data_IF_551677714137
#
_entry.id   IF_551677714137
#
_cell.length_a   1.000
_cell.length_b   1.000
_cell.length_c   1.000
_cell.angle_alpha   90.00
_cell.angle_beta   90.00
_cell.angle_gamma   90.00
#
_symmetry.space_group_name_H-M   'P 1'
#
loop_
_entity.id
_entity.type
_entity.pdbx_description
1 polymer ?
#
# COMPACT_ATOMS: atom_id res chain seq x y z
N UNK A 1 5.66 -0.38 31.78
CA UNK A 1 7.03 0.91 31.41
C UNK A 1 6.47 1.67 30.45
N UNK A 2 6.06 3.49 30.76
CA UNK A 2 5.35 4.29 29.54
C UNK A 2 6.36 4.10 27.95
N UNK A 3 5.14 4.50 27.52
CA UNK A 3 5.68 4.79 26.10
C UNK A 3 6.75 5.85 26.11
N UNK A 4 7.69 6.01 25.34
CA UNK A 4 8.42 6.98 25.59
C UNK A 4 7.83 7.99 24.64
N UNK A 5 7.81 9.71 25.34
CA UNK A 5 7.56 10.38 24.41
C UNK A 5 8.00 11.26 22.96
N UNK A 6 9.28 10.75 23.16
CA UNK A 6 9.97 11.32 21.51
C UNK A 6 9.02 9.98 20.50
N UNK A 7 8.91 9.09 20.76
CA UNK A 7 8.37 7.86 19.37
C UNK A 7 7.09 8.16 19.47
N UNK A 8 5.93 8.50 20.67
CA UNK A 8 4.76 9.42 20.42
C UNK A 8 4.80 10.46 19.19
N UNK A 9 5.48 11.43 19.38
CA UNK A 9 5.89 12.75 19.14
C UNK A 9 6.07 12.19 17.52
N UNK A 10 7.29 11.32 17.01
CA UNK A 10 7.60 10.63 15.80
C UNK A 10 6.57 10.25 15.09
N UNK A 11 5.79 9.10 15.44
CA UNK A 11 4.37 8.72 15.23
C UNK A 11 3.70 9.58 14.74
N UNK A 12 3.38 10.65 15.25
CA UNK A 12 2.08 11.94 14.86
C UNK A 12 3.03 12.38 13.69
N UNK A 13 4.03 12.78 13.90
CA UNK A 13 5.07 13.73 12.52
C UNK A 13 4.95 12.96 11.49
N UNK A 14 5.18 11.53 11.15
CA UNK A 14 5.12 10.70 10.15
C UNK A 14 3.82 10.23 9.74
N UNK A 15 2.30 10.30 10.26
CA UNK A 15 0.53 10.74 10.29
C UNK A 15 0.31 11.69 9.51
N UNK A 16 1.16 12.75 10.43
CA UNK A 16 0.59 14.07 9.86
C UNK A 16 1.69 14.56 8.50
N UNK A 17 2.61 13.88 8.22
CA UNK A 17 3.35 13.99 7.15
C UNK A 17 3.16 13.30 5.67
N UNK A 18 2.55 11.85 5.91
CA UNK A 18 1.76 11.70 5.03
C UNK A 18 0.38 11.94 4.34
N UNK A 19 0.15 12.81 5.56
CA UNK A 19 -1.20 13.69 4.59
C UNK A 19 -1.07 14.98 3.79
N UNK A 20 0.31 15.09 4.04
CA UNK A 20 0.67 16.04 2.97
C UNK A 20 0.92 15.84 1.31
N UNK A 21 0.85 16.58 0.46
CA UNK A 21 0.97 16.60 -0.53
C UNK A 21 2.48 15.96 -1.12
N UNK A 22 3.10 14.72 -1.90
CA UNK A 22 4.27 14.85 -2.33
C UNK A 22 4.16 15.40 -3.86
N UNK A 23 5.18 14.59 -4.89
CA UNK A 23 6.04 15.20 -5.77
C UNK A 23 4.77 14.56 -6.94
N UNK A 24 4.20 13.40 -6.59
CA UNK A 24 3.51 12.76 -7.84
C UNK A 24 2.01 12.34 -7.53
N UNK A 25 2.17 12.46 -5.69
CA UNK A 25 0.59 12.16 -5.42
C UNK A 25 0.39 13.16 -4.26
N UNK A 26 -1.14 13.88 -4.65
CA UNK A 26 -1.79 14.64 -3.76
C UNK A 26 -1.84 14.35 -2.58
N UNK A 27 -1.98 14.97 -1.61
CA UNK A 27 -2.10 14.57 0.08
C UNK A 27 -3.61 13.48 0.17
N UNK A 28 -4.56 13.85 -0.67
CA UNK A 28 -5.85 13.17 -0.57
C UNK A 28 -5.48 11.68 -1.08
N UNK A 29 -4.83 11.76 -2.04
CA UNK A 29 -4.57 10.15 -3.16
C UNK A 29 -3.66 9.46 -2.29
N UNK A 30 -2.65 10.26 -1.24
CA UNK A 30 -1.76 9.51 -0.08
C UNK A 30 -2.50 9.16 1.08
N UNK A 31 -3.34 9.83 1.16
CA UNK A 31 -4.47 9.10 2.44
C UNK A 31 -5.41 7.97 1.54
N UNK A 32 -5.97 8.28 0.68
CA UNK A 32 -5.83 7.07 -0.41
C UNK A 32 -5.45 5.55 -0.85
N UNK A 33 -4.10 5.72 -0.99
CA UNK A 33 -3.22 4.81 -0.81
C UNK A 33 -3.14 4.25 1.11
N UNK A 34 -3.20 5.23 1.82
CA UNK A 34 -2.91 4.32 3.60
C UNK A 34 -4.27 3.56 3.89
N UNK A 35 -5.13 3.81 3.02
CA UNK A 35 -6.70 3.60 3.79
C UNK A 35 -6.67 2.47 2.43
N UNK A 36 -6.41 1.99 1.82
CA UNK A 36 -6.26 0.80 0.98
C UNK A 36 -5.13 0.05 1.60
N UNK A 37 -3.97 0.53 1.63
CA UNK A 37 -2.85 -0.27 2.53
C UNK A 37 -3.57 -1.20 4.00
N UNK A 38 -4.23 0.17 4.81
CA UNK A 38 -4.84 -0.87 5.89
C UNK A 38 -5.90 -1.70 5.46
N UNK A 39 -6.66 -1.36 4.29
CA UNK A 39 -7.98 -2.54 3.85
C UNK A 39 -7.10 -3.70 3.26
N UNK A 40 -5.93 -3.77 3.10
CA UNK A 40 -5.75 -5.18 2.54
C UNK A 40 -5.36 -6.42 3.31
N UNK A 41 -5.04 -5.98 4.93
CA UNK A 41 -4.97 -6.94 5.61
C UNK A 41 -6.26 -7.93 5.58
N UNK A 42 -7.68 -6.96 5.50
CA UNK A 42 -9.01 -7.56 5.46
C UNK A 42 -9.55 -7.94 4.59
N UNK A 43 -8.83 -7.74 2.62
CA UNK A 43 -9.26 -8.52 1.54
C UNK A 43 -9.66 -9.50 1.48
N UNK A 44 -10.59 -9.78 0.85
CA UNK A 44 -10.78 -11.14 0.53
C UNK A 44 -9.87 -11.43 -0.87
N UNK A 45 -10.04 -11.27 -1.58
CA UNK A 45 -8.79 -11.36 -3.29
C UNK A 45 -7.26 -11.53 -2.03
N UNK A 46 -6.88 -10.83 -1.39
CA UNK A 46 -5.42 -10.85 -1.05
C UNK A 46 -5.54 -12.26 -0.03
N UNK A 47 -6.40 -12.44 0.85
CA UNK A 47 -6.07 -13.99 1.30
C UNK A 47 -6.05 -15.11 0.14
N UNK A 48 -7.32 -14.73 -0.36
CA UNK A 48 -6.97 -16.04 -1.63
C UNK A 48 -5.98 -16.36 -2.35
N UNK A 49 -5.51 -15.05 -2.80
CA UNK A 49 -4.30 -14.73 -3.47
C UNK A 49 -3.02 -15.71 -2.75
N UNK A 50 -3.10 -14.99 -1.78
CA UNK A 50 -2.15 -15.16 -0.56
C UNK A 50 -1.92 -16.84 -0.41
N UNK A 51 -3.35 -17.69 -0.04
CA UNK A 51 -2.91 -19.30 -0.27
C UNK A 51 -2.64 -19.78 -0.99
N UNK A 52 -2.86 -19.29 -2.34
CA UNK A 52 -2.27 -19.80 -3.93
C UNK A 52 -0.84 -19.95 -4.11
N UNK A 53 -0.51 -20.99 -5.03
CA UNK A 53 0.89 -21.21 -5.43
C UNK A 53 1.18 -20.16 -6.19
N UNK A 54 0.12 -19.85 -6.90
CA UNK A 54 0.56 -18.96 -8.18
C UNK A 54 -0.79 -17.64 -7.76
N UNK A 55 -0.56 -16.62 -6.92
CA UNK A 55 -1.04 -15.32 -6.86
C UNK A 55 -1.85 -15.26 -7.86
N UNK A 56 -1.26 -14.94 -9.25
CA UNK A 56 -1.82 -14.40 -10.58
C UNK A 56 -3.53 -15.72 -10.80
N UNK A 57 -3.39 -16.62 -10.26
CA UNK A 57 -4.60 -17.83 -10.22
C UNK A 57 -5.99 -17.16 -9.71
N UNK A 58 -5.71 -16.22 -8.76
CA UNK A 58 -6.71 -16.09 -7.96
C UNK A 58 -6.92 -14.41 -8.14
N UNK A 59 -8.03 -14.62 -9.15
CA UNK A 59 -8.89 -12.71 -9.83
C UNK A 59 -10.35 -12.52 -9.27
N UNK A 60 -9.91 -11.10 -9.14
CA UNK A 60 -10.97 -10.73 -8.73
C UNK A 60 -11.30 -9.56 -8.47
N UNK A 61 -12.24 -8.66 -7.54
CA UNK A 61 -11.80 -7.33 -7.38
C UNK A 61 -11.28 -7.33 -5.59
N UNK A 62 -10.50 -6.36 -5.54
CA UNK A 62 -10.16 -5.90 -4.21
C UNK A 62 -11.21 -5.69 -3.50
N UNK A 63 -11.24 -5.75 -2.16
CA UNK A 63 -12.12 -5.07 -1.22
C UNK A 63 -11.60 -3.70 -0.89
N UNK A 64 -12.63 -2.43 -0.77
CA UNK A 64 -12.12 -1.19 -0.40
C UNK A 64 -12.78 -0.22 -0.36
N UNK A 65 -12.63 1.16 -0.79
CA UNK A 65 -13.48 2.39 -0.86
C UNK A 65 -13.09 2.45 -2.82
N UNK A 66 -12.11 1.95 -2.91
CA UNK A 66 -11.53 2.38 -4.45
C UNK A 66 -11.37 3.60 -4.72
N UNK A 67 -10.87 4.95 -4.34
CA UNK A 67 -11.00 6.18 -4.83
C UNK A 67 -10.07 6.50 -5.72
N UNK A 68 -8.63 5.49 -5.35
CA UNK A 68 -7.77 5.36 -6.83
C UNK A 68 -7.79 4.26 -7.43
N UNK A 69 -7.30 4.25 -9.14
CA UNK A 69 -7.59 3.92 -9.71
C UNK A 69 -6.96 1.87 -10.17
N UNK A 70 -7.50 1.15 -10.30
CA UNK A 70 -7.97 -0.16 -9.74
C UNK A 70 -6.61 -0.94 -10.26
N UNK A 71 -5.69 -0.26 -10.63
CA UNK A 71 -4.19 -0.68 -11.32
C UNK A 71 -3.56 -0.14 -10.22
N UNK A 72 -3.63 0.75 -9.33
CA UNK A 72 -2.41 1.62 -7.93
C UNK A 72 -3.50 0.80 -6.84
N UNK A 73 -4.74 0.79 -6.59
CA UNK A 73 -5.27 -0.12 -5.40
C UNK A 73 -4.46 -1.83 -5.90
N UNK A 74 -4.74 -2.59 -6.93
CA UNK A 74 -3.53 -4.01 -6.84
C UNK A 74 -2.34 -4.12 -6.47
N UNK A 75 -1.49 -2.76 -6.80
CA UNK A 75 -0.46 -2.68 -6.44
C UNK A 75 -0.40 -2.41 -4.88
N UNK A 76 -0.90 -1.51 -4.59
CA UNK A 76 -0.82 -1.38 -2.96
C UNK A 76 -1.37 -3.02 -2.13
N UNK A 77 -2.35 -3.41 -2.54
CA UNK A 77 -2.47 -4.11 -1.68
C UNK A 77 -1.51 -5.67 -2.36
N UNK A 78 -1.07 -5.55 -3.53
CA UNK A 78 -0.05 -6.62 -3.04
C UNK A 78 1.40 -6.58 -2.43
N UNK A 79 1.93 -5.48 -2.57
CA UNK A 79 2.52 -5.03 -1.56
C UNK A 79 2.54 -4.96 -0.20
N UNK A 80 1.72 -4.37 0.02
CA UNK A 80 1.20 -4.84 1.35
C UNK A 80 0.92 -6.19 2.25
N UNK A 81 0.60 -7.02 1.29
CA UNK A 81 -0.16 -8.16 1.72
C UNK A 81 0.98 -9.77 1.26
N UNK A 82 1.79 -9.38 0.15
CA UNK A 82 2.79 -10.53 -0.33
C UNK A 82 4.01 -10.12 -1.33
N UNK A 83 4.69 -9.03 -0.58
CA UNK A 83 5.77 -8.35 -1.03
C UNK A 83 7.12 -9.48 -1.57
N UNK A 84 6.87 -10.36 -0.53
CA UNK A 84 8.39 -11.69 -1.10
C UNK A 84 7.90 -11.78 -2.09
N UNK A 85 6.42 -12.25 -2.61
CA UNK A 85 6.37 -12.89 -4.37
C UNK A 85 6.32 -11.65 -5.33
N UNK A 86 6.77 -10.77 -5.17
CA UNK A 86 6.42 -9.74 -6.26
C UNK A 86 7.86 -9.72 -7.62
N UNK A 87 7.80 -10.46 -8.63
CA UNK A 87 8.34 -10.46 -9.42
C UNK A 87 8.75 -8.99 -9.91
N UNK A 88 10.49 -9.32 -11.01
CA UNK A 88 10.58 -7.93 -12.20
C UNK A 88 9.49 -8.29 -13.25
N UNK A 89 8.90 -9.45 -13.49
CA UNK A 89 7.96 -9.16 -14.88
C UNK A 89 6.55 -8.38 -13.87
N UNK A 90 6.24 -8.40 -12.79
CA UNK A 90 5.16 -7.81 -11.97
C UNK A 90 5.48 -6.72 -11.96
N UNK A 91 6.32 -6.28 -11.60
CA UNK A 91 6.67 -4.46 -12.01
C UNK A 91 6.61 -4.09 -13.02
N UNK A 92 7.30 -4.75 -13.95
CA UNK A 92 6.91 -4.34 -15.42
C UNK A 92 5.46 -4.55 -16.26
N UNK A 93 5.06 -5.24 -15.54
CA UNK A 93 3.44 -5.45 -15.64
C UNK A 93 2.28 -3.75 -15.23
N UNK A 94 2.69 -3.79 -14.26
CA UNK A 94 2.30 -2.96 -13.13
C UNK A 94 2.51 -0.84 -13.98
N UNK A 95 4.26 -1.13 -14.44
CA UNK A 95 4.39 0.02 -15.26
C UNK A 95 3.75 0.23 -16.21
N UNK A 96 3.69 -0.93 -16.96
CA UNK A 96 2.81 -1.35 -18.60
C UNK A 96 1.03 -0.74 -18.33
N UNK A 97 1.09 -1.72 -17.32
CA UNK A 97 -0.73 -0.82 -16.99
C UNK A 97 -0.44 0.35 -16.16
N UNK A 98 -0.10 1.17 -16.79
CA UNK A 98 0.22 2.71 -17.10
C UNK A 98 0.06 3.51 -15.38
N UNK A 99 0.64 2.82 -14.63
CA UNK A 99 1.61 3.65 -13.47
C UNK A 99 2.68 3.39 -14.00
N UNK A 100 2.96 4.84 -13.70
CA UNK A 100 4.38 5.66 -13.57
C UNK A 100 5.16 5.16 -12.89
N UNK A 101 6.64 5.24 -13.42
CA UNK A 101 7.53 4.67 -11.83
C UNK A 101 7.66 5.80 -10.98
N UNK A 102 7.39 7.18 -10.87
CA UNK A 102 8.01 7.66 -10.36
C UNK A 102 6.84 7.81 -8.80
N UNK A 103 5.54 7.45 -9.95
CA UNK A 103 3.88 7.38 -8.98
C UNK A 103 4.62 6.01 -8.35
N UNK A 104 4.64 4.69 -8.98
CA UNK A 104 5.16 3.85 -8.46
C UNK A 104 5.92 3.77 -6.58
N UNK A 105 6.98 4.49 -6.50
CA UNK A 105 8.34 4.39 -5.68
C UNK A 105 7.33 5.28 -4.54
N UNK A 106 7.14 6.40 -5.02
CA UNK A 106 6.25 7.09 -3.66
C UNK A 106 4.81 6.03 -2.82
N UNK A 107 4.22 5.32 -3.63
CA UNK A 107 3.40 4.61 -3.64
C UNK A 107 4.22 3.76 -2.77
N UNK A 108 5.05 2.69 -3.65
CA UNK A 108 5.90 2.17 -2.32
C UNK A 108 6.55 2.56 -1.17
N UNK A 109 6.65 3.92 -1.18
CA UNK A 109 6.56 4.51 0.14
C UNK A 109 5.79 4.25 1.19
N UNK A 110 4.97 5.28 1.00
CA UNK A 110 3.62 5.66 1.63
C UNK A 110 3.01 3.93 2.27
N UNK A 111 3.37 3.05 1.45
CA UNK A 111 2.64 1.98 1.66
C UNK A 111 3.63 1.21 2.68
N UNK A 112 4.70 1.62 2.95
CA UNK A 112 5.38 0.60 3.54
C UNK A 112 5.68 1.33 4.93
N UNK A 113 5.87 2.94 5.00
CA UNK A 113 5.58 3.25 5.87
C UNK A 113 4.49 3.10 7.07
N UNK A 114 3.34 2.94 6.55
CA UNK A 114 2.28 2.67 6.81
C UNK A 114 2.62 1.38 7.76
N UNK A 115 3.07 0.45 6.71
CA UNK A 115 2.84 -0.98 7.22
C UNK A 115 3.67 -1.41 8.64
N UNK A 116 5.01 -0.38 8.61
CA UNK A 116 5.69 0.10 10.14
C UNK A 116 4.92 0.49 11.26
N UNK A 117 4.30 1.87 10.95
CA UNK A 117 3.09 2.15 11.66
C UNK A 117 2.58 1.00 12.04
N UNK A 118 1.60 0.76 11.82
CA UNK A 118 0.56 -0.63 12.21
C UNK A 118 1.54 -1.53 12.63
N UNK A 119 2.66 -1.70 12.55
CA UNK A 119 2.80 -2.77 13.45
C UNK A 119 2.47 -3.04 14.64
N UNK A 120 2.84 -1.77 15.11
CA UNK A 120 3.24 -1.12 16.27
C UNK A 120 2.27 -0.77 16.94
N UNK A 121 0.34 -0.51 16.46
CA UNK A 121 -0.85 0.26 16.50
C UNK A 121 -1.24 -0.77 17.34
#
# INVERSE_FOLDING_TARGET
MPVRKDLVAAHRFLLDHMRTPGTWWTGEERVAIATEARGAARCALCRARKASLSPSAATGRHDGPHVLPENVVDAVHRIRTDPARLSRSWFDGVIAGGLDVARYVELVGVSTLLAGLDYFA
#
